data_IF_807906203678
#
_entry.id   IF_807906203678
#
_cell.length_a   1.000
_cell.length_b   1.000
_cell.length_c   1.000
_cell.angle_alpha   90.00
_cell.angle_beta   90.00
_cell.angle_gamma   90.00
#
_symmetry.space_group_name_H-M   'P 1'
#
loop_
_entity.id
_entity.type
_entity.pdbx_description
1 polymer ?
#
# COMPACT_ATOMS: atom_id res chain seq x y z
N UNK A 1 -12.60 16.88 20.77
CA UNK A 1 -13.31 15.23 20.86
C UNK A 1 -12.06 14.46 20.83
N UNK A 2 -12.00 14.05 21.81
CA UNK A 2 -10.50 13.42 21.95
C UNK A 2 -10.79 11.87 21.32
N UNK A 3 -10.68 11.55 20.76
CA UNK A 3 -10.99 10.14 19.94
C UNK A 3 -10.36 9.14 20.88
N UNK A 4 -10.91 8.14 21.50
CA UNK A 4 -9.93 7.11 22.35
C UNK A 4 -9.13 6.07 21.87
N UNK A 5 -7.86 6.05 22.66
CA UNK A 5 -6.42 5.58 21.92
C UNK A 5 -6.94 4.33 21.89
N UNK A 6 -7.28 3.79 20.72
CA UNK A 6 -7.09 1.99 20.01
C UNK A 6 -5.88 2.54 19.66
N UNK A 7 -5.13 1.71 19.93
CA UNK A 7 -3.24 2.18 19.84
C UNK A 7 -2.93 2.08 18.21
N UNK A 8 -3.50 2.80 17.71
CA UNK A 8 -3.29 3.06 15.46
C UNK A 8 -3.09 4.26 15.91
N UNK A 9 -1.82 4.94 15.83
CA UNK A 9 -1.72 6.08 15.13
C UNK A 9 -1.64 6.05 13.78
N UNK A 10 -1.70 7.37 12.73
CA UNK A 10 -1.53 7.75 11.22
C UNK A 10 -0.37 6.92 11.16
N UNK A 11 0.73 6.95 11.19
CA UNK A 11 1.82 6.47 11.08
C UNK A 11 1.59 4.58 11.15
N UNK A 12 1.23 4.19 12.55
CA UNK A 12 1.31 2.60 12.47
C UNK A 12 0.36 1.90 11.41
N UNK A 13 -0.99 3.54 11.50
CA UNK A 13 -2.07 2.89 10.01
C UNK A 13 -1.63 2.64 8.60
N UNK A 14 -0.54 3.73 8.01
CA UNK A 14 0.13 3.85 7.17
C UNK A 14 0.78 2.81 6.53
N UNK A 15 1.81 2.53 7.74
CA UNK A 15 2.59 0.92 7.93
C UNK A 15 1.78 0.21 7.75
N UNK A 16 0.93 -0.30 8.59
CA UNK A 16 -0.08 -1.76 8.46
C UNK A 16 -0.65 -1.65 6.73
N UNK A 17 -1.13 -0.20 6.24
CA UNK A 17 -1.43 -0.33 4.56
C UNK A 17 -0.14 -0.33 3.45
N UNK A 18 0.93 0.04 4.33
CA UNK A 18 2.21 -0.81 3.24
C UNK A 18 1.97 -2.41 3.34
N UNK A 19 2.11 -2.71 4.42
CA UNK A 19 2.43 -4.06 5.27
C UNK A 19 1.58 -4.89 4.34
N UNK A 20 0.14 -4.66 4.04
CA UNK A 20 -0.93 -5.12 3.84
C UNK A 20 -1.27 -5.25 2.16
N UNK A 21 -0.07 -4.39 1.66
CA UNK A 21 0.20 -4.28 0.19
C UNK A 21 1.11 -5.82 0.00
N UNK A 22 2.40 -5.62 0.61
CA UNK A 22 3.53 -7.26 0.42
C UNK A 22 2.70 -8.22 0.73
N UNK A 23 2.30 -8.12 2.10
CA UNK A 23 1.76 -9.55 3.16
C UNK A 23 0.25 -9.51 3.62
N UNK A 24 -0.39 -10.41 3.92
CA UNK A 24 -1.85 -10.67 4.37
C UNK A 24 -1.55 -10.36 5.56
N UNK A 25 -2.44 -9.49 6.01
CA UNK A 25 -2.26 -9.03 7.39
C UNK A 25 -3.15 -9.58 8.25
N UNK A 26 -3.04 -9.68 9.66
CA UNK A 26 -3.90 -10.23 10.41
C UNK A 26 -5.34 -9.90 10.56
N UNK A 27 -6.60 -11.05 10.56
CA UNK A 27 -7.99 -10.18 10.47
C UNK A 27 -7.86 -9.20 11.73
N UNK A 28 -7.39 -9.62 12.62
CA UNK A 28 -7.57 -8.47 13.66
C UNK A 28 -6.92 -7.07 13.54
N UNK A 29 -5.64 -7.02 12.61
CA UNK A 29 -5.02 -6.08 12.53
C UNK A 29 -6.30 -5.05 11.17
N UNK A 30 -6.42 -5.90 10.41
CA UNK A 30 -7.34 -5.04 9.49
C UNK A 30 -8.34 -4.76 9.91
N UNK A 31 -9.08 -5.08 11.25
CA UNK A 31 -10.28 -4.55 11.56
C UNK A 31 -9.59 -3.30 12.20
N UNK A 32 -8.78 -3.30 12.99
CA UNK A 32 -8.60 -1.83 13.69
C UNK A 32 -8.05 -1.26 12.42
N UNK A 33 -7.59 -1.41 11.23
CA UNK A 33 -6.90 -0.28 10.36
C UNK A 33 -7.91 0.05 9.54
N UNK A 34 -8.99 -0.58 9.08
CA UNK A 34 -10.72 0.19 8.75
C UNK A 34 -11.19 0.71 9.41
N UNK A 35 -11.53 0.51 10.69
CA UNK A 35 -11.91 1.53 11.63
C UNK A 35 -11.26 2.69 11.63
N UNK A 36 -9.88 2.84 12.19
CA UNK A 36 -9.03 4.23 11.69
C UNK A 36 -9.06 4.92 10.60
N UNK A 37 -9.40 4.20 9.34
CA UNK A 37 -9.76 4.51 7.79
C UNK A 37 -10.72 5.32 7.80
N UNK A 38 -11.88 4.72 8.30
CA UNK A 38 -13.39 5.20 8.45
C UNK A 38 -13.38 6.56 9.39
N UNK A 39 -12.34 6.45 10.39
CA UNK A 39 -12.64 8.34 11.30
C UNK A 39 -11.46 8.95 10.74
N UNK A 40 -10.44 8.38 9.68
CA UNK A 40 -9.11 9.47 9.17
C UNK A 40 -9.18 9.39 8.09
N UNK A 41 -10.04 10.79 7.14
CA UNK A 41 -9.84 10.75 5.78
C UNK A 41 -8.26 10.83 4.94
N UNK A 42 -7.19 10.49 5.81
CA UNK A 42 -5.99 10.94 5.63
C UNK A 42 -5.63 9.32 5.16
N UNK A 43 -5.25 8.53 6.08
CA UNK A 43 -5.61 7.29 6.20
C UNK A 43 -6.48 6.50 5.03
N UNK A 44 -7.34 6.88 4.70
CA UNK A 44 -8.70 6.70 3.91
C UNK A 44 -8.03 6.70 2.27
N UNK A 45 -7.44 7.91 2.17
CA UNK A 45 -6.58 8.22 1.13
C UNK A 45 -5.64 7.51 0.30
N UNK A 46 -5.23 7.65 1.54
CA UNK A 46 -3.41 7.02 1.17
C UNK A 46 -3.86 5.65 1.02
N UNK A 47 -4.67 4.78 1.53
CA UNK A 47 -4.72 3.48 0.86
C UNK A 47 -5.29 3.25 -0.17
N UNK A 48 -6.10 4.31 -0.49
CA UNK A 48 -6.32 4.05 -2.25
C UNK A 48 -5.55 4.61 -2.86
N UNK A 49 -4.38 5.62 -2.52
CA UNK A 49 -3.32 5.85 -3.67
C UNK A 49 -2.33 4.58 -3.57
N UNK A 50 -2.20 4.35 -2.44
CA UNK A 50 -1.15 2.34 -2.60
C UNK A 50 -1.92 1.82 -3.40
N UNK A 51 -2.98 1.49 -3.44
CA UNK A 51 -3.81 0.59 -3.90
C UNK A 51 -4.07 0.95 -5.55
N UNK A 52 -3.80 1.96 -5.99
CA UNK A 52 -3.71 2.81 -7.37
C UNK A 52 -2.39 2.59 -7.97
N UNK A 53 -1.70 2.29 -7.27
CA UNK A 53 0.49 2.53 -7.17
C UNK A 53 0.15 1.13 -7.78
N UNK A 54 0.04 0.01 -6.70
CA UNK A 54 0.05 -1.03 -7.00
C UNK A 54 -0.71 -1.81 -8.67
N UNK A 55 -1.34 -1.14 -8.32
CA UNK A 55 -2.77 -1.70 -10.13
C UNK A 55 -1.75 -1.35 -11.37
N UNK A 56 -1.29 -0.08 -11.57
CA UNK A 56 0.03 0.29 -11.99
C UNK A 56 1.16 -0.13 -12.56
N UNK A 57 2.00 -0.69 -11.34
CA UNK A 57 2.86 -1.53 -11.36
C UNK A 57 2.46 -3.23 -11.87
N UNK A 58 1.55 -3.27 -11.42
CA UNK A 58 0.95 -4.60 -11.94
C UNK A 58 1.10 -4.74 -13.54
N UNK A 59 0.20 -3.80 -13.91
CA UNK A 59 -0.37 -3.53 -15.27
C UNK A 59 1.04 -3.40 -16.05
N UNK A 60 2.11 -2.75 -15.81
CA UNK A 60 3.44 -2.30 -16.41
C UNK A 60 4.18 -3.68 -16.38
N UNK A 61 3.93 -4.75 -15.05
CA UNK A 61 4.74 -5.65 -15.23
C UNK A 61 3.66 -6.74 -15.97
N UNK A 62 3.00 -6.40 -16.19
CA UNK A 62 2.06 -7.95 -17.11
C UNK A 62 2.22 -7.30 -19.04
N UNK A 63 2.90 -6.13 -19.41
CA UNK A 63 3.08 -5.88 -20.63
C UNK A 63 1.91 -5.43 -21.22
N UNK A 64 0.84 -4.98 -20.20
CA UNK A 64 -0.25 -4.23 -20.83
C UNK A 64 0.14 -2.44 -21.13
N UNK A 65 1.01 -2.62 -21.33
CA UNK A 65 1.64 -0.95 -22.22
C UNK A 65 1.40 -0.82 -23.57
N UNK A 66 0.27 -0.55 -24.24
CA UNK A 66 -0.42 -0.07 -25.00
C UNK A 66 -1.41 0.81 -24.56
N UNK A 67 -0.85 2.36 -25.10
CA UNK A 67 -1.83 3.62 -25.20
C UNK A 67 -1.74 4.46 -23.64
N UNK A 68 -0.66 5.62 -23.65
CA UNK A 68 -0.99 6.39 -22.78
C UNK A 68 0.41 7.42 -22.58
N UNK A 69 1.15 7.56 -23.64
CA UNK A 69 2.20 8.46 -23.55
C UNK A 69 2.44 9.72 -22.09
N UNK A 70 3.04 9.66 -21.22
CA UNK A 70 3.78 10.67 -20.80
C UNK A 70 4.53 10.51 -19.36
N UNK A 71 5.65 10.90 -19.42
CA UNK A 71 6.37 10.95 -17.83
C UNK A 71 7.27 9.91 -17.66
N UNK A 72 8.53 9.39 -18.22
CA UNK A 72 9.50 9.97 -17.19
C UNK A 72 10.27 9.78 -15.86
N UNK A 73 11.07 9.18 -15.87
CA UNK A 73 11.76 9.26 -14.06
C UNK A 73 11.24 7.89 -13.63
N UNK A 74 12.45 7.17 -13.40
CA UNK A 74 12.73 6.51 -11.93
C UNK A 74 12.98 5.32 -11.91
N UNK A 75 14.33 4.97 -11.27
CA UNK A 75 14.99 3.35 -11.35
C UNK A 75 14.60 3.01 -9.96
N UNK A 76 15.20 1.59 -10.07
CA UNK A 76 15.61 0.69 -9.05
C UNK A 76 13.83 -0.08 -8.42
N UNK A 77 14.19 -1.40 -8.46
CA UNK A 77 15.59 -2.35 -7.66
C UNK A 77 15.04 -3.81 -8.32
N UNK A 78 16.35 -4.18 -8.93
CA UNK A 78 16.27 -5.70 -8.85
C UNK A 78 16.88 -6.49 -7.60
N UNK A 79 15.25 -7.59 -7.08
CA UNK A 79 15.87 -8.33 -6.07
C UNK A 79 16.70 -9.26 -7.15
N UNK A 80 18.09 -9.21 -6.87
CA UNK A 80 19.16 -10.32 -7.26
C UNK A 80 18.81 -11.84 -6.40
N UNK A 81 18.85 -12.74 -7.37
CA UNK A 81 18.70 -13.99 -6.57
C UNK A 81 19.55 -14.72 -5.40
N UNK A 82 18.99 -15.62 -5.19
CA UNK A 82 20.17 -16.55 -4.48
C UNK A 82 19.57 -17.80 -5.13
N UNK A 83 20.25 -18.70 -5.91
CA UNK A 83 20.74 -19.83 -6.37
C UNK A 83 21.13 -20.32 -5.28
N UNK A 84 20.66 -21.95 -4.75
CA UNK A 84 21.58 -22.59 -3.72
C UNK A 84 20.53 -23.76 -3.91
N UNK A 85 20.33 -24.81 -4.09
CA UNK A 85 20.95 -25.73 -4.80
C UNK A 85 20.50 -27.10 -4.62
#
# INVERSE_FOLDING_TARGET
MALPKVMLNCAEATRLLSEGQDRELPRGERTVLRMHTWMCSGCRNFGEQLGFLRQATRAYARGEGDQGRHGDGGDGVSPGGDPKA
#
